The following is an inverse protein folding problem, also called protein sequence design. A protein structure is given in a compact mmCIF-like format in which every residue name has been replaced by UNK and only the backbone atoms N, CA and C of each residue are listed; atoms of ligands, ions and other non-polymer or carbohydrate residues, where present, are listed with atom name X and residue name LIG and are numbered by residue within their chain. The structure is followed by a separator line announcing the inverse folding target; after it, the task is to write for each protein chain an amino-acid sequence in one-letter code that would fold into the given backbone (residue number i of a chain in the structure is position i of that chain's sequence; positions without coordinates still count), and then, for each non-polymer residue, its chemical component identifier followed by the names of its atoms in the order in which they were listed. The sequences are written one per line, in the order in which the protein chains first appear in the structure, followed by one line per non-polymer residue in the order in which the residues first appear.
data_IF_724898803372
#
_entry.id   IF_724898803372
#
_cell.length_a   1.000
_cell.length_b   1.000
_cell.length_c   1.000
_cell.angle_alpha   90.00
_cell.angle_beta   90.00
_cell.angle_gamma   90.00
#
_symmetry.space_group_name_H-M   'P 1'
#
loop_
_entity.id
_entity.type
_entity.pdbx_description
1 polymer ?
#
# COMPACT_ATOMS: atom_id res chain seq x y z
N UNK A 1 7.61 3.25 22.33
CA UNK A 1 7.96 2.18 20.97
C UNK A 1 7.39 2.17 20.22
N UNK A 2 7.64 3.47 19.09
CA UNK A 2 6.26 3.65 18.03
C UNK A 2 6.15 2.28 17.31
N UNK A 3 4.69 2.50 17.64
CA UNK A 3 4.05 1.20 17.32
C UNK A 3 3.92 0.58 15.79
N UNK A 4 4.16 -0.34 15.26
CA UNK A 4 3.99 -0.66 14.01
C UNK A 4 3.47 -0.79 13.14
N UNK A 5 1.75 -0.71 14.11
CA UNK A 5 0.85 -0.30 13.29
C UNK A 5 0.54 0.83 12.72
N UNK A 6 1.18 2.43 13.53
CA UNK A 6 1.13 3.56 13.48
C UNK A 6 2.35 3.91 12.03
N UNK A 7 3.42 3.32 11.49
CA UNK A 7 3.92 2.81 10.40
C UNK A 7 3.37 2.41 9.24
N UNK A 8 2.75 1.09 9.44
CA UNK A 8 1.68 0.43 8.62
C UNK A 8 0.41 1.96 7.96
N UNK A 9 0.26 2.28 9.04
CA UNK A 9 -0.88 3.35 8.81
C UNK A 9 -0.39 4.51 7.59
N UNK A 10 0.66 5.06 8.39
CA UNK A 10 1.51 6.42 7.07
C UNK A 10 1.99 5.31 5.64
N UNK A 11 2.18 4.16 5.90
CA UNK A 11 2.55 3.80 4.37
C UNK A 11 1.41 3.36 4.29
N UNK A 12 0.15 3.05 4.09
CA UNK A 12 -1.28 2.56 3.48
C UNK A 12 -1.45 4.35 2.71
N UNK A 13 -1.80 5.42 3.62
CA UNK A 13 -2.27 6.49 3.41
C UNK A 13 -1.26 7.63 2.84
N UNK A 14 0.35 6.98 2.66
CA UNK A 14 1.26 7.65 1.41
C UNK A 14 1.06 6.55 0.22
N UNK A 15 0.58 5.18 -0.10
CA UNK A 15 0.03 4.80 -1.39
C UNK A 15 -1.30 5.15 -1.51
N UNK A 16 -2.25 4.88 -1.06
CA UNK A 16 -3.66 5.55 -1.23
C UNK A 16 -3.70 7.29 -1.82
N UNK A 17 -2.66 8.34 -0.99
CA UNK A 17 -2.24 9.23 -1.78
C UNK A 17 -1.46 9.22 -3.24
N UNK A 18 -0.65 9.01 -3.32
CA UNK A 18 -0.05 8.82 -4.34
C UNK A 18 -0.67 8.01 -5.72
N UNK A 19 -1.65 6.93 -5.50
CA UNK A 19 -2.29 6.37 -6.20
C UNK A 19 -3.59 7.42 -6.86
N UNK A 20 -4.29 8.04 -5.66
CA UNK A 20 -5.48 8.85 -5.69
C UNK A 20 -4.69 9.96 -6.94
N UNK A 21 -3.51 10.65 -6.46
CA UNK A 21 -2.75 11.53 -7.31
C UNK A 21 -2.51 11.13 -8.86
N UNK A 22 -1.95 10.06 -9.57
CA UNK A 22 -1.32 9.79 -10.29
C UNK A 22 -2.83 8.88 -11.01
N UNK A 23 -3.45 8.10 -10.62
CA UNK A 23 -4.13 6.94 -10.97
C UNK A 23 -4.13 5.40 -11.22
N UNK A 24 -2.49 5.62 -10.86
CA UNK A 24 -1.91 4.33 -11.05
C UNK A 24 -0.83 4.29 -10.17
N UNK A 25 -0.60 3.03 -9.57
CA UNK A 25 0.59 2.45 -8.79
C UNK A 25 1.08 1.44 -9.69
N UNK A 26 2.34 0.93 -9.19
CA UNK A 26 3.41 -0.23 -9.55
C UNK A 26 3.42 -1.08 -8.10
N UNK A 27 3.37 -2.86 -8.70
CA UNK A 27 3.12 -3.77 -8.03
C UNK A 27 4.96 -3.53 -6.81
N UNK A 28 5.72 -3.26 -7.88
CA UNK A 28 7.10 -2.95 -6.86
C UNK A 28 6.76 -1.58 -5.94
N UNK A 29 6.53 -0.53 -6.22
CA UNK A 29 6.30 0.38 -5.38
C UNK A 29 5.41 0.16 -4.30
N UNK A 30 4.47 -0.67 -4.68
CA UNK A 30 4.12 -1.32 -2.99
C UNK A 30 4.14 -2.32 -2.13
N UNK A 31 5.36 -3.25 -3.09
CA UNK A 31 5.90 -4.16 -1.90
C UNK A 31 7.03 -3.43 -1.51
N UNK A 32 7.84 -2.31 -2.16
CA UNK A 32 8.93 -1.56 -1.85
C UNK A 32 8.15 -1.03 -0.10
N UNK A 33 7.49 -0.15 -0.40
CA UNK A 33 6.74 0.54 0.40
C UNK A 33 6.03 -0.35 1.58
N UNK A 34 6.06 -1.27 1.21
CA UNK A 34 5.35 -2.25 2.71
C UNK A 34 6.59 -3.61 3.15
N UNK A 35 7.43 -3.63 2.33
CA UNK A 35 8.88 -3.93 2.94
C UNK A 35 9.26 -3.62 4.44
N UNK A 36 8.62 -2.68 4.96
CA UNK A 36 9.29 -2.16 6.19
C UNK A 36 8.32 -2.41 7.16
N UNK A 37 7.21 -3.50 6.79
CA UNK A 37 6.70 -3.81 7.75
C UNK A 37 6.24 -5.40 7.12
N UNK A 38 6.46 -6.35 8.14
CA UNK A 38 6.40 -7.79 7.75
C UNK A 38 4.79 -8.10 7.83
N UNK A 39 4.58 -8.44 6.44
CA UNK A 39 3.49 -8.75 6.00
C UNK A 39 3.46 -9.90 5.30
N UNK A 40 2.02 -10.59 5.63
CA UNK A 40 1.96 -11.71 4.89
C UNK A 40 1.53 -11.36 3.33
N UNK A 41 1.94 -12.21 2.49
CA UNK A 41 1.22 -12.48 1.18
C UNK A 41 0.00 -12.07 1.49
N UNK A 42 -1.28 -12.40 1.91
CA UNK A 42 -2.17 -12.51 1.69
C UNK A 42 -3.39 -10.82 2.41
N UNK A 43 -1.94 -10.30 3.27
CA UNK A 43 -1.97 -8.67 3.62
C UNK A 43 -1.55 -7.98 2.86
N UNK A 44 -0.92 -8.04 1.67
CA UNK A 44 -0.33 -7.23 0.70
C UNK A 44 -1.38 -7.75 -0.52
N UNK A 45 -2.24 -8.32 -0.78
CA UNK A 45 -3.02 -9.14 -2.19
C UNK A 45 -4.67 -8.24 -1.40
N UNK A 46 -5.02 -8.24 -0.44
CA UNK A 46 -6.01 -7.69 0.69
C UNK A 46 -5.92 -6.34 0.60
N UNK A 47 -4.74 -5.42 0.22
CA UNK A 47 -4.11 -4.23 0.21
C UNK A 47 -3.99 -3.66 -1.58
N UNK A 48 -4.09 -4.83 -2.23
CA UNK A 48 -4.30 -4.79 -3.86
C UNK A 48 -5.32 -4.50 -4.02
N UNK A 49 -6.27 -5.17 -3.86
CA UNK A 49 -7.90 -5.21 -4.17
C UNK A 49 -8.62 -4.18 -3.28
N UNK A 50 -8.28 -3.29 -2.22
CA UNK A 50 -8.83 -2.16 -1.69
C UNK A 50 -8.05 -1.25 -2.84
N UNK A 51 -6.95 -0.95 -3.24
CA UNK A 51 -6.71 0.51 -4.06
C UNK A 51 -7.13 0.45 -5.12
N UNK A 52 -7.04 -0.84 -5.62
CA UNK A 52 -8.49 -1.34 -7.30
C UNK A 52 -9.78 -0.47 -6.99
N UNK A 53 -10.14 -1.19 -5.98
CA UNK A 53 -11.38 -0.54 -5.34
C UNK A 53 -11.64 1.12 -5.10
N UNK A 54 -10.36 1.78 -5.41
CA UNK A 54 -10.43 2.97 -5.04
C UNK A 54 -10.20 3.73 -6.47
N UNK A 55 -10.28 3.12 -7.38
CA UNK A 55 -9.86 3.04 -8.85
C UNK A 55 -8.36 3.28 -9.14
N UNK A 56 -7.66 3.03 -7.75
CA UNK A 56 -6.09 3.36 -8.73
C UNK A 56 -6.12 1.67 -8.93
N UNK A 57 -5.38 2.07 -10.09
CA UNK A 57 -5.07 0.83 -11.46
C UNK A 57 -3.35 0.48 -10.77
N UNK A 58 -3.25 -0.66 -11.10
CA UNK A 58 -2.08 -1.75 -10.61
C UNK A 58 -1.11 -2.38 -11.70
N UNK A 59 -0.01 -2.00 -11.79
CA UNK A 59 0.44 -1.72 -13.24
C UNK A 59 1.96 -2.60 -12.78
#
# INVERSE_FOLDING_TARGET
MANQAEKLKEIKQGLITRGKKRGILTYKEIADSLQEVDLTPELIESFYEKLSGLGIEIV
#
